data_IF_260408184837
#
_entry.id   IF_260408184837
#
_cell.length_a   1.000
_cell.length_b   1.000
_cell.length_c   1.000
_cell.angle_alpha   90.00
_cell.angle_beta   90.00
_cell.angle_gamma   90.00
#
_symmetry.space_group_name_H-M   'P 1'
#
loop_
_entity.id
_entity.type
_entity.pdbx_description
1 polymer ?
#
# COMPACT_ATOMS: atom_id res chain seq x y z
N UNK A 1 -0.56 -10.66 0.30
CA UNK A 1 -0.44 -9.12 0.41
C UNK A 1 -1.13 -8.78 2.13
N UNK A 2 -0.48 -7.50 2.76
CA UNK A 2 -0.41 -7.27 4.07
C UNK A 2 -1.20 -5.75 3.75
N UNK A 3 -2.54 -5.95 4.68
CA UNK A 3 -3.63 -4.97 4.77
C UNK A 3 -3.63 -3.87 6.00
N UNK A 4 -3.54 -2.73 6.00
CA UNK A 4 -3.66 -2.40 7.44
C UNK A 4 -4.52 -1.32 7.32
N UNK A 5 -5.66 -0.96 8.17
CA UNK A 5 -6.61 -0.38 8.37
C UNK A 5 -5.79 0.86 9.03
N UNK A 6 -5.49 1.90 8.57
CA UNK A 6 -4.75 2.82 8.86
C UNK A 6 -5.61 3.77 10.14
N UNK A 7 -6.95 3.91 10.69
CA UNK A 7 -7.29 4.85 11.49
C UNK A 7 -7.80 3.84 12.60
N UNK A 8 -7.63 2.50 12.73
CA UNK A 8 -7.40 1.93 14.11
C UNK A 8 -6.17 1.24 14.48
N UNK A 9 -5.66 0.64 13.23
CA UNK A 9 -4.09 0.00 13.61
C UNK A 9 -4.56 -1.43 13.21
N UNK A 10 -5.12 -1.74 12.90
CA UNK A 10 -5.82 -3.46 12.43
C UNK A 10 -5.58 -3.77 11.23
N UNK A 11 -5.21 -5.04 11.27
CA UNK A 11 -4.94 -6.13 9.98
C UNK A 11 -6.13 -6.51 9.87
N UNK A 12 -6.25 -6.17 8.33
CA UNK A 12 -7.63 -6.82 7.86
C UNK A 12 -7.43 -7.84 6.93
N UNK A 13 -7.86 -8.96 6.72
CA UNK A 13 -7.77 -10.08 5.95
C UNK A 13 -8.46 -9.91 4.49
N UNK A 14 -9.47 -8.95 4.35
CA UNK A 14 -10.02 -8.82 2.98
C UNK A 14 -10.73 -7.37 2.96
N UNK A 15 -10.32 -7.25 1.67
CA UNK A 15 -10.85 -5.89 1.58
C UNK A 15 -11.33 -5.65 -0.14
N UNK A 16 -12.20 -4.75 -0.69
CA UNK A 16 -13.02 -4.71 -1.51
C UNK A 16 -12.68 -3.26 -2.15
N UNK A 17 -11.92 -3.20 -3.37
CA UNK A 17 -11.63 -2.01 -3.86
C UNK A 17 -12.34 -2.03 -5.38
N UNK A 18 -12.73 -0.58 -5.47
CA UNK A 18 -13.41 -0.25 -6.45
C UNK A 18 -13.21 0.85 -6.69
N UNK A 19 -12.59 0.61 -8.05
CA UNK A 19 -11.93 1.99 -9.02
C UNK A 19 -13.41 2.45 -9.87
N UNK A 20 -13.06 3.60 -10.56
CA UNK A 20 -13.39 3.95 -11.88
C UNK A 20 -12.45 3.31 -12.55
N UNK A 21 -12.37 3.53 -14.11
CA UNK A 21 -11.21 3.53 -14.99
C UNK A 21 -9.91 4.49 -14.71
N UNK A 22 -10.08 5.85 -14.41
CA UNK A 22 -9.20 6.63 -14.70
C UNK A 22 -8.73 6.19 -13.32
N UNK A 23 -8.92 6.27 -12.37
CA UNK A 23 -8.34 5.46 -10.66
C UNK A 23 -7.57 4.15 -11.18
N UNK A 24 -8.46 3.09 -12.11
CA UNK A 24 -7.67 2.37 -11.84
C UNK A 24 -6.39 2.24 -13.04
N UNK A 25 -6.47 3.29 -14.02
CA UNK A 25 -5.22 3.55 -14.91
C UNK A 25 -3.94 4.21 -14.04
N UNK A 26 -4.13 5.41 -13.28
CA UNK A 26 -3.59 5.60 -12.07
C UNK A 26 -2.65 4.41 -11.34
N UNK A 27 -3.62 3.56 -10.93
CA UNK A 27 -3.22 2.70 -10.20
C UNK A 27 -1.52 1.95 -10.65
N UNK A 28 -2.37 1.33 -12.27
CA UNK A 28 -1.34 0.74 -12.85
C UNK A 28 0.06 1.55 -12.77
N UNK A 29 -0.04 2.77 -13.61
CA UNK A 29 0.77 3.59 -14.21
C UNK A 29 2.06 3.49 -12.46
N UNK A 30 1.11 4.08 -11.37
CA UNK A 30 2.18 4.19 -10.29
C UNK A 30 2.74 2.79 -9.68
N UNK A 31 2.01 1.23 -10.52
CA UNK A 31 2.46 0.25 -9.76
C UNK A 31 3.67 -0.09 -10.31
N UNK A 32 3.66 0.65 -11.89
CA UNK A 32 4.59 0.19 -13.28
C UNK A 32 6.10 1.22 -12.53
N UNK A 33 5.58 2.08 -12.75
CA UNK A 33 6.33 3.47 -11.52
C UNK A 33 7.69 2.68 -10.37
N UNK A 34 6.53 2.13 -9.82
CA UNK A 34 7.31 1.87 -8.31
C UNK A 34 7.92 0.35 -8.75
N UNK A 35 8.13 -0.35 -9.69
CA UNK A 35 8.25 -1.73 -10.05
C UNK A 35 9.72 -1.40 -10.63
N UNK A 36 9.58 -0.50 -11.69
CA UNK A 36 10.69 -0.19 -12.90
C UNK A 36 11.47 0.82 -12.23
N UNK A 37 11.67 1.58 -10.86
CA UNK A 37 12.47 2.20 -10.04
C UNK A 37 13.55 1.29 -9.26
N UNK A 38 13.58 -0.13 -8.82
CA UNK A 38 14.15 -1.02 -7.88
C UNK A 38 14.18 -0.20 -6.66
N UNK A 39 13.22 0.53 -6.40
CA UNK A 39 13.30 1.66 -5.24
C UNK A 39 12.22 0.95 -4.35
N UNK A 40 12.77 -0.25 -3.38
CA UNK A 40 11.99 -0.32 -2.38
C UNK A 40 11.80 1.07 -1.02
N UNK A 41 10.83 1.04 -0.50
CA UNK A 41 10.36 1.91 0.65
C UNK A 41 9.33 3.06 -0.32
N UNK A 42 9.28 2.94 -1.89
CA UNK A 42 8.14 3.83 -2.26
C UNK A 42 6.79 3.57 -2.27
N UNK A 43 6.19 4.96 -1.70
CA UNK A 43 4.70 4.34 -1.71
C UNK A 43 3.65 5.16 -2.41
N UNK A 44 2.64 5.01 -2.88
CA UNK A 44 1.43 6.08 -3.54
C UNK A 44 0.36 6.09 -2.77
N UNK A 45 0.29 7.32 -3.09
CA UNK A 45 -1.66 7.24 -2.64
C UNK A 45 -2.30 7.44 -4.10
N UNK A 46 -3.36 7.06 -3.91
CA UNK A 46 -4.54 6.91 -4.97
C UNK A 46 -5.74 7.53 -4.09
N UNK A 47 -6.07 8.20 -4.52
CA UNK A 47 -7.50 9.34 -4.24
C UNK A 47 -8.35 9.10 -5.24
N UNK A 48 -9.32 9.18 -4.52
CA UNK A 48 -10.79 9.85 -4.97
C UNK A 48 -10.92 11.55 -5.26
N UNK A 49 -11.52 12.09 -6.11
CA UNK A 49 -11.11 13.26 -6.81
C UNK A 49 -11.94 14.11 -5.22
N UNK A 50 -12.76 13.86 -4.66
CA UNK A 50 -12.48 14.20 -3.13
C UNK A 50 -11.99 14.09 -1.76
N UNK A 51 -10.96 13.42 -2.44
CA UNK A 51 -10.04 13.03 -1.08
C UNK A 51 -10.53 12.40 0.23
N UNK A 52 -11.73 11.52 -0.14
CA UNK A 52 -12.48 11.11 0.97
C UNK A 52 -12.17 9.69 0.95
N UNK A 53 -11.24 9.00 0.25
CA UNK A 53 -11.26 7.55 0.32
C UNK A 53 -9.35 7.70 -0.04
N UNK A 54 -8.55 7.59 0.84
CA UNK A 54 -7.31 7.41 0.48
C UNK A 54 -6.79 5.87 0.37
N UNK A 55 -5.93 4.71 -1.03
CA UNK A 55 -5.66 3.73 -0.77
C UNK A 55 -3.95 4.25 -1.06
N UNK A 56 -3.52 4.02 -0.08
CA UNK A 56 -1.92 4.13 -0.08
C UNK A 56 -1.00 2.49 -0.13
N UNK A 57 -0.62 2.38 -1.37
CA UNK A 57 0.24 1.13 -2.02
C UNK A 57 2.02 1.35 -1.46
N UNK A 58 2.34 0.63 -1.06
CA UNK A 58 3.98 0.23 -1.00
C UNK A 58 4.60 -0.73 -1.02
N UNK A 59 5.45 -0.79 -2.16
CA UNK A 59 6.51 -1.63 -2.23
C UNK A 59 7.79 -2.10 -1.21
N UNK A 60 7.72 -3.36 -0.49
CA UNK A 60 8.38 -3.25 0.64
C UNK A 60 9.40 -4.63 -0.05
N UNK A 61 10.30 -4.54 1.09
CA UNK A 61 11.56 -6.08 0.79
C UNK A 61 11.02 -6.43 1.72
N UNK A 62 10.89 -8.21 2.24
CA UNK A 62 10.92 -8.77 3.08
C UNK A 62 11.96 -9.04 3.96
N UNK A 63 13.59 -8.87 3.07
CA UNK A 63 14.56 -8.91 4.37
C UNK A 63 15.18 -7.77 4.55
N UNK A 64 14.59 -7.05 4.18
CA UNK A 64 14.98 -5.50 4.69
C UNK A 64 13.52 -4.33 5.90
N UNK A 65 12.97 -5.44 6.40
CA UNK A 65 11.98 -4.98 7.27
C UNK A 65 12.45 -4.32 8.16
N UNK A 66 13.42 -4.25 8.92
CA UNK A 66 14.25 -3.32 9.43
C UNK A 66 14.04 -1.61 9.70
N UNK A 67 14.10 -1.41 7.96
CA UNK A 67 13.69 -0.11 7.56
C UNK A 67 12.28 0.54 7.92
N UNK A 68 11.45 -0.32 8.15
CA UNK A 68 10.21 0.06 8.33
C UNK A 68 9.63 0.31 9.43
N UNK A 69 8.51 1.06 10.06
CA UNK A 69 8.32 1.46 11.22
C UNK A 69 7.98 0.41 11.75
N UNK A 70 7.31 0.64 13.34
CA UNK A 70 7.49 -0.63 13.94
C UNK A 70 6.08 -0.87 13.59
N UNK A 71 5.14 -0.30 12.90
CA UNK A 71 3.44 -0.64 12.77
C UNK A 71 3.66 -1.96 11.63
N UNK A 72 3.94 -0.95 10.52
CA UNK A 72 4.59 -2.12 8.77
C UNK A 72 4.77 -3.11 9.53
N UNK A 73 6.01 -3.28 10.29
CA UNK A 73 7.25 -4.68 10.62
C UNK A 73 6.24 -5.49 11.56
N UNK A 74 5.78 -4.99 12.44
CA UNK A 74 4.45 -5.73 13.17
C UNK A 74 3.52 -5.96 12.34
N UNK A 75 2.51 -6.10 11.56
CA UNK A 75 1.68 -6.11 10.49
C UNK A 75 3.01 -7.37 9.44
N UNK A 76 3.89 -7.03 9.25
CA UNK A 76 4.74 -8.09 8.57
C UNK A 76 4.70 -9.24 8.61
N UNK A 77 5.57 -9.28 10.25
CA UNK A 77 5.72 -10.10 10.73
C UNK A 77 4.33 -11.18 11.41
N UNK A 78 3.27 -10.10 12.04
CA UNK A 78 2.04 -11.27 12.36
C UNK A 78 1.41 -11.84 11.11
N UNK A 79 1.62 -11.23 10.14
CA UNK A 79 0.46 -11.70 9.28
C UNK A 79 1.56 -12.17 7.46
N UNK A 80 2.78 -12.92 8.54
CA UNK A 80 3.92 -13.05 8.17
C UNK A 80 3.65 -14.75 7.49
#
# INVERSE_FOLDING_TARGET
MRILNQDNDKAIKNVLILLTQEEAAELKDDLERMLQGNIFHEHTHINDMGIEHELTVAIYDSLKIECLNERIKKLVLEDG
#
